data_IF_357401432054
#
_entry.id   IF_357401432054
#
_cell.length_a   1.000
_cell.length_b   1.000
_cell.length_c   1.000
_cell.angle_alpha   90.00
_cell.angle_beta   90.00
_cell.angle_gamma   90.00
#
_symmetry.space_group_name_H-M   'P 1'
#
loop_
_entity.id
_entity.type
_entity.pdbx_description
1 polymer ?
#
# COMPACT_ATOMS: atom_id res chain seq x y z
N UNK A 1 -5.95 -23.93 -15.27
CA UNK A 1 -6.46 -22.65 -15.74
C UNK A 1 -7.75 -22.07 -16.13
N UNK A 2 -8.65 -23.02 -17.25
CA UNK A 2 -10.07 -22.06 -17.38
C UNK A 2 -10.70 -21.83 -16.41
N UNK A 3 -10.52 -22.43 -14.91
CA UNK A 3 -11.50 -22.26 -13.73
C UNK A 3 -11.05 -20.62 -13.33
N UNK A 4 -9.93 -20.14 -13.33
CA UNK A 4 -9.35 -19.25 -12.75
C UNK A 4 -10.29 -17.68 -14.02
N UNK A 5 -9.46 -17.94 -15.36
CA UNK A 5 -10.06 -17.54 -16.51
C UNK A 5 -11.79 -17.16 -16.20
N UNK A 6 -12.19 -18.14 -15.80
CA UNK A 6 -13.97 -17.79 -15.54
C UNK A 6 -14.43 -17.03 -14.59
N UNK A 7 -13.52 -17.30 -13.52
CA UNK A 7 -13.68 -16.38 -12.04
C UNK A 7 -12.93 -15.20 -12.67
N UNK A 8 -12.00 -15.03 -13.31
CA UNK A 8 -11.52 -13.61 -13.53
C UNK A 8 -12.65 -12.76 -14.56
N UNK A 9 -13.29 -13.59 -15.22
CA UNK A 9 -14.51 -12.57 -16.25
C UNK A 9 -16.09 -12.48 -15.50
N UNK A 10 -15.80 -13.19 -14.16
CA UNK A 10 -17.00 -12.96 -12.96
C UNK A 10 -16.81 -11.31 -13.01
N UNK A 11 -18.40 -10.56 -12.43
CA UNK A 11 -18.89 -9.72 -12.45
C UNK A 11 -18.52 -8.97 -11.01
N UNK A 12 -18.17 -10.27 -10.15
CA UNK A 12 -17.88 -10.62 -8.60
C UNK A 12 -16.37 -9.90 -8.34
N UNK A 13 -15.92 -11.18 -9.11
CA UNK A 13 -14.63 -10.50 -8.92
C UNK A 13 -13.97 -9.27 -9.69
N UNK A 14 -14.52 -8.45 -10.77
CA UNK A 14 -14.36 -7.16 -11.01
C UNK A 14 -15.05 -6.36 -10.01
N UNK A 15 -16.11 -6.15 -9.36
CA UNK A 15 -15.86 -5.02 -8.68
C UNK A 15 -15.19 -5.61 -7.20
N UNK A 16 -14.82 -6.90 -6.54
CA UNK A 16 -13.90 -6.92 -5.30
C UNK A 16 -12.37 -6.40 -6.24
N UNK A 17 -12.12 -6.47 -7.17
CA UNK A 17 -10.61 -6.14 -7.74
C UNK A 17 -10.72 -4.86 -7.73
N UNK A 18 -12.05 -3.76 -8.07
CA UNK A 18 -11.95 -2.37 -7.98
C UNK A 18 -11.92 -1.25 -6.62
N UNK A 19 -12.39 -2.53 -5.84
CA UNK A 19 -12.89 -2.23 -4.29
C UNK A 19 -11.28 -1.94 -3.61
N UNK A 20 -10.54 -3.16 -3.68
CA UNK A 20 -9.36 -3.48 -3.07
C UNK A 20 -8.64 -2.31 -3.71
N UNK A 21 -8.55 -2.11 -5.67
CA UNK A 21 -7.89 -0.24 -6.17
C UNK A 21 -8.09 0.51 -5.57
N UNK A 22 -9.46 0.84 -5.02
CA UNK A 22 -9.62 2.42 -4.29
C UNK A 22 -9.22 2.65 -3.30
N UNK A 23 -8.93 0.92 -2.39
CA UNK A 23 -8.18 1.35 -1.51
C UNK A 23 -6.70 1.34 -1.30
N UNK A 24 -6.07 0.94 -2.32
CA UNK A 24 -4.78 0.56 -2.73
C UNK A 24 -3.76 2.42 -2.72
N UNK A 25 -4.97 2.90 -4.17
CA UNK A 25 -4.06 4.15 -4.80
C UNK A 25 -3.97 5.34 -3.86
N UNK A 26 -4.82 5.61 -3.19
CA UNK A 26 -4.46 7.11 -2.10
C UNK A 26 -3.60 6.46 -1.85
N UNK A 27 -3.30 5.38 -0.58
CA UNK A 27 -1.91 4.88 -0.03
C UNK A 27 -0.88 5.23 -0.93
N UNK A 28 -0.50 4.81 -2.32
CA UNK A 28 0.62 4.60 -2.80
C UNK A 28 0.76 6.10 -3.44
N UNK A 29 -0.34 6.60 -3.95
CA UNK A 29 -0.01 8.22 -4.23
C UNK A 29 0.44 8.72 -2.83
N UNK A 30 -0.07 9.02 -1.86
CA UNK A 30 0.57 9.26 -0.85
C UNK A 30 1.52 9.71 -0.28
N UNK A 31 2.30 8.01 -0.33
CA UNK A 31 3.69 7.37 -0.27
C UNK A 31 4.55 7.81 -1.30
N UNK A 32 4.08 7.91 -2.78
CA UNK A 32 5.38 8.72 -3.18
C UNK A 32 4.89 10.02 -3.16
N UNK A 33 3.98 10.93 -3.32
CA UNK A 33 4.64 12.19 -2.72
C UNK A 33 5.75 12.38 -1.73
N UNK A 34 5.40 11.68 -0.43
CA UNK A 34 5.78 11.74 0.74
C UNK A 34 7.38 11.06 0.67
N UNK A 35 7.90 10.28 -0.47
CA UNK A 35 9.13 10.20 -1.41
C UNK A 35 9.69 10.48 -2.26
N UNK A 36 8.73 11.52 -3.13
CA UNK A 36 9.55 12.93 -3.57
C UNK A 36 9.47 13.85 -2.91
N UNK A 37 8.91 13.93 -1.80
CA UNK A 37 9.26 15.50 -0.70
C UNK A 37 10.79 15.33 0.23
N UNK A 38 11.37 14.22 -0.31
CA UNK A 38 13.04 13.86 0.13
C UNK A 38 13.93 14.55 -0.61
N UNK A 39 14.46 14.11 -1.87
CA UNK A 39 14.94 15.06 -3.02
C UNK A 39 14.49 16.44 -3.36
N UNK A 40 13.30 16.92 -2.82
CA UNK A 40 12.80 17.88 -3.56
C UNK A 40 13.37 18.94 -2.56
N UNK A 41 13.25 18.59 -0.84
CA UNK A 41 13.97 19.17 0.24
C UNK A 41 15.18 19.35 0.33
N UNK A 42 16.13 18.13 -0.05
CA UNK A 42 17.63 17.95 -0.23
C UNK A 42 18.43 18.79 -1.11
N UNK A 43 17.29 19.11 -2.74
CA UNK A 43 17.73 19.86 -4.24
C UNK A 43 17.54 21.32 -3.58
N UNK A 44 16.21 21.91 -2.96
CA UNK A 44 15.98 23.13 -2.67
C UNK A 44 15.88 24.08 -1.57
N UNK A 45 16.04 23.14 -0.73
CA UNK A 45 15.77 23.38 1.09
C UNK A 45 17.32 23.20 1.55
N UNK A 46 18.28 23.23 1.09
CA UNK A 46 19.61 22.86 1.81
C UNK A 46 19.79 23.25 3.11
N UNK A 47 19.34 24.69 3.25
CA UNK A 47 19.51 25.01 4.77
C UNK A 47 19.42 24.74 5.69
N UNK A 48 17.47 23.98 5.36
CA UNK A 48 16.79 23.47 5.82
C UNK A 48 17.20 21.98 6.62
N UNK A 49 17.24 20.94 5.26
CA UNK A 49 18.27 19.73 5.71
C UNK A 49 19.78 19.66 6.25
N UNK A 50 19.67 20.73 6.12
CA UNK A 50 21.37 20.59 6.89
C UNK A 50 21.16 21.10 8.65
N UNK A 51 20.03 22.23 8.94
CA UNK A 51 19.74 22.55 9.95
C UNK A 51 20.00 21.72 11.34
N UNK A 52 20.98 21.64 12.60
CA UNK A 52 20.75 20.62 13.55
C UNK A 52 19.58 21.21 14.59
N UNK A 53 19.49 20.26 14.82
CA UNK A 53 17.81 19.95 15.85
C UNK A 53 18.59 19.82 16.85
N UNK A 54 19.65 18.79 17.02
CA UNK A 54 20.08 18.71 18.57
C UNK A 54 21.67 18.02 18.45
N UNK A 55 22.32 18.66 18.96
CA UNK A 55 23.91 17.97 18.34
C UNK A 55 24.01 18.24 16.83
N UNK A 56 24.63 16.91 16.63
CA UNK A 56 24.69 16.33 15.05
C UNK A 56 24.11 15.89 14.53
N UNK A 57 22.60 15.66 14.96
CA UNK A 57 21.33 15.53 14.10
C UNK A 57 20.80 16.48 13.52
N UNK A 58 21.36 16.18 12.40
CA UNK A 58 20.42 17.18 11.01
C UNK A 58 18.71 17.28 10.88
N UNK A 59 18.25 18.37 10.72
CA UNK A 59 16.59 17.82 10.05
C UNK A 59 16.02 16.42 8.50
N UNK A 60 17.57 16.33 8.01
CA UNK A 60 17.64 15.26 7.41
C UNK A 60 17.66 14.46 7.76
N UNK A 61 18.81 13.81 8.91
CA UNK A 61 18.47 12.77 9.24
C UNK A 61 17.60 12.32 10.26
N UNK A 62 16.70 13.02 10.83
CA UNK A 62 15.47 12.70 11.44
C UNK A 62 14.30 12.66 10.02
N UNK A 63 14.30 13.39 9.49
CA UNK A 63 13.18 12.79 8.25
C UNK A 63 13.70 11.64 7.30
N UNK A 64 14.96 11.46 7.68
CA UNK A 64 15.44 9.87 6.48
C UNK A 64 14.75 8.57 7.65
N UNK A 65 14.82 9.49 9.13
CA UNK A 65 14.28 7.67 9.87
C UNK A 65 12.78 7.80 10.08
N UNK A 66 11.94 9.24 9.69
CA UNK A 66 10.97 9.26 9.78
C UNK A 66 9.89 8.48 8.35
N UNK A 67 11.00 8.23 7.20
CA UNK A 67 10.53 8.00 5.99
C UNK A 67 10.38 6.44 6.40
N UNK A 68 11.08 6.16 7.62
CA UNK A 68 11.50 4.08 7.65
C UNK A 68 9.58 4.22 8.21
N UNK A 69 9.54 4.75 9.43
CA UNK A 69 8.50 4.74 10.34
C UNK A 69 7.51 4.84 9.52
N UNK A 70 7.13 5.43 8.42
CA UNK A 70 6.05 6.09 7.23
C UNK A 70 5.92 4.45 6.62
N UNK A 71 6.65 3.96 6.32
CA UNK A 71 6.78 2.87 5.28
C UNK A 71 6.36 1.54 6.07
N UNK A 72 6.99 1.46 7.14
CA UNK A 72 6.35 0.27 8.21
C UNK A 72 4.48 0.70 8.68
N UNK A 73 4.15 1.78 8.75
CA UNK A 73 2.64 2.20 9.49
C UNK A 73 1.77 1.83 8.26
N UNK A 74 2.55 2.46 6.88
CA UNK A 74 1.83 2.09 5.45
C UNK A 74 1.81 0.67 5.43
N UNK A 75 2.76 -0.27 5.45
CA UNK A 75 2.72 -1.46 5.53
C UNK A 75 1.80 -2.68 6.28
N UNK A 76 1.86 -1.94 7.73
CA UNK A 76 1.15 -2.53 8.91
C UNK A 76 -0.34 -2.18 8.85
N UNK A 77 -0.71 -0.91 8.06
CA UNK A 77 -2.12 -1.06 7.77
C UNK A 77 -2.80 -1.33 6.40
N UNK A 78 -2.05 -1.69 5.80
CA UNK A 78 -1.81 -1.94 4.44
C UNK A 78 -1.99 -3.91 4.71
N UNK A 79 -1.31 -4.22 5.53
CA UNK A 79 -1.44 -6.17 6.09
C UNK A 79 -3.37 -5.82 6.75
N UNK A 80 -3.35 -5.16 7.74
CA UNK A 80 -4.16 -5.32 8.72
C UNK A 80 -5.53 -5.23 7.67
N UNK A 81 -5.91 -4.66 6.40
CA UNK A 81 -6.63 -4.44 5.45
C UNK A 81 -7.06 -5.90 4.81
N UNK A 82 -5.85 -5.89 4.33
CA UNK A 82 -5.49 -6.93 3.04
C UNK A 82 -5.88 -8.71 3.85
N UNK A 83 -6.06 -8.62 5.15
CA UNK A 83 -6.75 -9.86 5.96
C UNK A 83 -8.57 -9.94 5.38
N UNK A 84 -9.26 -8.84 5.16
CA UNK A 84 -10.48 -8.83 4.85
C UNK A 84 -10.61 -8.95 3.55
N UNK A 85 -9.88 -8.29 2.54
CA UNK A 85 -10.00 -8.80 1.47
C UNK A 85 -9.50 -10.28 1.20
N UNK A 86 -8.51 -10.59 1.68
CA UNK A 86 -8.71 -12.28 1.76
C UNK A 86 -9.44 -12.97 2.06
N UNK A 87 -10.34 -12.57 3.16
CA UNK A 87 -11.28 -13.18 3.54
C UNK A 87 -12.47 -13.08 2.98
N UNK A 88 -12.61 -12.07 1.83
CA UNK A 88 -13.68 -11.81 1.07
C UNK A 88 -13.14 -12.81 -0.40
N UNK A 89 -12.07 -13.27 -0.38
CA UNK A 89 -11.49 -13.56 -1.78
C UNK A 89 -11.86 -14.80 -1.71
N UNK A 90 -11.91 -15.70 -0.66
CA UNK A 90 -12.08 -17.12 -0.43
C UNK A 90 -13.78 -17.34 -0.39
N UNK A 91 -14.65 -16.40 -0.01
CA UNK A 91 -15.98 -16.45 -0.50
C UNK A 91 -16.34 -16.05 -1.75
N UNK A 92 -15.54 -15.39 -2.60
CA UNK A 92 -15.89 -15.54 -4.04
C UNK A 92 -15.56 -17.17 -4.86
N UNK A 93 -14.07 -18.07 -4.19
CA UNK A 93 -13.65 -18.36 -4.97
C UNK A 93 -14.86 -20.35 -4.20
N UNK A 94 -14.79 -19.88 -3.52
CA UNK A 94 -15.45 -21.41 -2.29
C UNK A 94 -17.09 -21.96 -3.24
N UNK A 95 -17.75 -21.09 -3.43
CA UNK A 95 -18.84 -21.71 -4.62
C UNK A 95 -18.05 -22.39 -5.82
N UNK A 96 -17.05 -21.97 -6.91
CA UNK A 96 -16.37 -22.47 -8.03
C UNK A 96 -15.76 -23.77 -7.53
N UNK A 97 -15.77 -24.11 -5.88
CA UNK A 97 -14.58 -25.27 -5.33
C UNK A 97 -15.75 -26.12 -4.90
N UNK A 98 -16.92 -25.68 -4.44
CA UNK A 98 -18.01 -27.13 -4.23
C UNK A 98 -18.96 -27.56 -5.34
N UNK A 99 -19.56 -26.70 -6.13
CA UNK A 99 -19.53 -27.75 -7.61
C UNK A 99 -19.44 -28.60 -7.96
N UNK A 100 -18.46 -29.30 -7.35
CA UNK A 100 -17.57 -30.62 -8.32
C UNK A 100 -17.59 -31.19 -7.41
N UNK A 101 -18.30 -31.43 -6.28
CA UNK A 101 -18.65 -32.20 -5.35
C UNK A 101 -19.92 -33.50 -5.51
N UNK A 102 -20.91 -33.01 -6.49
CA UNK A 102 -21.79 -33.53 -6.87
C UNK A 102 -22.14 -34.25 -8.03
#
# INVERSE_FOLDING_TARGET
MEKYAEIARSQEFKKFKRAKLVFIWPIVILFLLYYLTLPLLAGYARPLMSSFITGHITFGYLYGVLCYLVAWILAYLYVRKARKFDEQARAIIDPYTRKKGA
#
